data_IF_133398305506
#
_entry.id   IF_133398305506
#
_cell.length_a   1.000
_cell.length_b   1.000
_cell.length_c   1.000
_cell.angle_alpha   90.00
_cell.angle_beta   90.00
_cell.angle_gamma   90.00
#
_symmetry.space_group_name_H-M   'P 1'
#
loop_
_entity.id
_entity.type
_entity.pdbx_description
1 polymer ?
#
# COMPACT_ATOMS: atom_id res chain seq x y z
N UNK A 1 41.90 -32.45 -60.56
CA UNK A 1 40.44 -33.42 -59.39
C UNK A 1 39.50 -32.69 -60.14
N UNK A 2 38.69 -32.94 -61.04
CA UNK A 2 37.65 -33.93 -60.86
C UNK A 2 36.27 -34.02 -60.16
N UNK A 3 35.60 -33.49 -59.45
CA UNK A 3 33.59 -33.75 -60.76
C UNK A 3 32.83 -32.79 -60.75
N UNK A 4 32.72 -32.28 -61.85
CA UNK A 4 31.70 -32.38 -62.16
C UNK A 4 30.28 -32.15 -61.78
N UNK A 5 29.72 -31.04 -62.20
CA UNK A 5 27.91 -30.20 -62.32
C UNK A 5 27.56 -31.29 -63.33
N UNK A 6 26.42 -31.48 -62.87
CA UNK A 6 25.28 -32.08 -63.64
C UNK A 6 23.94 -31.20 -63.67
N UNK A 7 23.50 -30.61 -64.75
CA UNK A 7 21.97 -30.28 -64.89
C UNK A 7 20.84 -31.15 -65.81
N UNK A 8 20.60 -31.49 -65.77
CA UNK A 8 19.20 -32.02 -66.19
C UNK A 8 17.88 -31.97 -65.86
N UNK A 9 17.51 -30.70 -67.09
CA UNK A 9 15.99 -30.50 -67.40
C UNK A 9 15.23 -32.02 -68.01
N UNK A 10 14.50 -32.10 -67.68
CA UNK A 10 13.63 -33.21 -67.73
C UNK A 10 12.14 -32.77 -68.22
N UNK A 11 11.60 -32.33 -69.20
CA UNK A 11 10.12 -32.40 -69.51
C UNK A 11 9.82 -33.80 -69.57
N UNK A 12 8.56 -33.85 -68.97
CA UNK A 12 7.45 -35.24 -69.62
C UNK A 12 5.97 -34.98 -68.83
N UNK A 13 5.24 -34.78 -69.22
CA UNK A 13 3.92 -35.17 -69.92
C UNK A 13 2.79 -35.59 -68.69
N UNK A 14 1.53 -34.89 -68.66
CA UNK A 14 0.69 -35.53 -68.07
C UNK A 14 0.02 -36.50 -68.48
N UNK A 15 -0.27 -37.39 -67.58
CA UNK A 15 -1.16 -38.68 -67.38
C UNK A 15 -2.50 -38.42 -66.81
N UNK A 16 -3.62 -38.13 -66.94
CA UNK A 16 -4.42 -38.54 -65.91
C UNK A 16 -5.25 -40.08 -65.74
N UNK A 17 -4.53 -40.18 -64.33
CA UNK A 17 -5.25 -41.44 -63.76
C UNK A 17 -5.61 -41.14 -62.48
N UNK A 18 -7.26 -41.30 -62.37
CA UNK A 18 -8.19 -41.24 -61.38
C UNK A 18 -7.45 -42.31 -60.21
N UNK A 19 -7.66 -41.67 -59.20
CA UNK A 19 -7.24 -42.87 -57.96
C UNK A 19 -8.30 -42.07 -57.28
N UNK A 20 -9.23 -42.94 -56.81
CA UNK A 20 -10.59 -43.05 -55.57
C UNK A 20 -10.16 -42.95 -54.57
N UNK A 21 -10.91 -41.38 -53.81
CA UNK A 21 -11.07 -41.46 -52.38
C UNK A 21 -10.67 -42.61 -51.33
N UNK A 22 -10.06 -43.00 -50.97
CA UNK A 22 -9.92 -43.57 -49.64
C UNK A 22 -10.93 -43.01 -48.36
N UNK A 23 -11.61 -43.28 -47.92
CA UNK A 23 -12.46 -42.92 -46.87
C UNK A 23 -12.20 -43.30 -45.96
N UNK A 24 -10.78 -42.83 -45.79
CA UNK A 24 -10.14 -42.78 -43.82
C UNK A 24 -10.91 -41.66 -43.28
N UNK A 25 -11.84 -42.23 -42.38
CA UNK A 25 -12.04 -41.27 -41.96
C UNK A 25 -11.06 -40.82 -40.51
N UNK A 26 -10.15 -39.90 -41.06
CA UNK A 26 -9.07 -39.20 -39.91
C UNK A 26 -10.07 -39.34 -38.25
N UNK A 27 -10.46 -40.00 -37.27
CA UNK A 27 -10.25 -39.94 -36.03
C UNK A 27 -9.76 -38.51 -35.67
N UNK A 28 -10.46 -37.55 -35.17
CA UNK A 28 -9.72 -36.20 -34.58
C UNK A 28 -9.44 -36.69 -33.63
N UNK A 29 -7.82 -36.63 -33.44
CA UNK A 29 -7.02 -36.59 -32.57
C UNK A 29 -7.41 -35.67 -31.71
N UNK A 30 -8.40 -35.46 -30.44
CA UNK A 30 -8.55 -34.63 -29.44
C UNK A 30 -7.63 -34.68 -28.72
N UNK A 31 -6.69 -33.82 -29.17
CA UNK A 31 -5.94 -33.62 -27.95
C UNK A 31 -6.50 -33.05 -27.03
N UNK A 32 -6.02 -33.82 -25.77
CA UNK A 32 -6.64 -33.73 -24.35
C UNK A 32 -7.00 -31.99 -24.38
N UNK A 33 -8.39 -31.34 -23.58
CA UNK A 33 -7.94 -30.07 -23.12
C UNK A 33 -6.99 -29.68 -22.17
N UNK A 34 -5.73 -28.58 -22.58
CA UNK A 34 -4.85 -28.68 -21.80
C UNK A 34 -5.36 -27.82 -20.96
N UNK A 35 -5.45 -28.07 -20.11
CA UNK A 35 -5.65 -27.69 -19.12
C UNK A 35 -5.51 -26.51 -19.07
N UNK A 36 -5.53 -25.26 -18.99
CA UNK A 36 -4.99 -23.67 -18.94
C UNK A 36 -5.36 -23.31 -17.44
N UNK A 37 -6.80 -23.74 -16.81
CA UNK A 37 -7.21 -23.37 -15.53
C UNK A 37 -7.07 -23.94 -14.40
N UNK A 38 -5.92 -23.47 -13.40
CA UNK A 38 -5.48 -24.10 -12.12
C UNK A 38 -6.12 -23.52 -10.70
N UNK A 39 -6.64 -24.36 -9.65
CA UNK A 39 -7.70 -23.95 -8.69
C UNK A 39 -6.50 -23.40 -7.95
N UNK A 40 -7.15 -21.89 -6.97
CA UNK A 40 -6.13 -21.17 -5.79
C UNK A 40 -7.50 -21.30 -5.21
N UNK A 41 -6.89 -22.42 -3.92
CA UNK A 41 -7.95 -22.34 -2.43
C UNK A 41 -6.96 -21.79 -1.46
N UNK A 42 -7.57 -20.72 -1.03
CA UNK A 42 -7.34 -19.82 0.08
C UNK A 42 -8.74 -19.38 1.15
N UNK A 43 -7.96 -20.35 2.25
CA UNK A 43 -8.69 -20.80 3.86
C UNK A 43 -8.13 -19.38 4.66
N UNK A 44 -9.18 -18.95 5.50
CA UNK A 44 -9.10 -17.87 6.20
C UNK A 44 -8.88 -16.15 5.52
N UNK A 45 -9.94 -16.25 4.48
CA UNK A 45 -8.99 -15.05 3.21
C UNK A 45 -10.17 -15.42 1.91
N UNK A 46 -9.51 -14.50 1.27
CA UNK A 46 -10.58 -14.40 0.04
C UNK A 46 -9.24 -14.74 -1.54
N UNK A 47 -9.86 -14.32 -2.47
CA UNK A 47 -9.41 -14.86 -4.10
C UNK A 47 -9.36 -16.52 -3.96
N UNK A 48 -10.01 -17.28 -3.38
CA UNK A 48 -10.51 -18.50 -4.04
C UNK A 48 -11.08 -18.63 -5.33
N UNK A 49 -10.72 -19.44 -6.33
CA UNK A 49 -11.05 -19.50 -7.87
C UNK A 49 -10.23 -20.26 -8.89
N UNK A 50 -10.97 -20.34 -9.99
CA UNK A 50 -9.52 -20.81 -10.88
C UNK A 50 -9.14 -19.96 -12.08
N UNK A 51 -7.93 -19.96 -11.89
CA UNK A 51 -7.22 -19.02 -12.77
C UNK A 51 -6.49 -19.55 -13.98
N UNK A 52 -6.51 -18.44 -14.92
CA UNK A 52 -5.33 -19.38 -16.15
C UNK A 52 -3.73 -19.00 -15.60
N UNK A 53 -3.03 -20.52 -16.29
CA UNK A 53 -1.61 -19.60 -15.80
C UNK A 53 -1.19 -18.61 -16.23
N UNK A 54 -0.13 -18.25 -15.41
CA UNK A 54 0.61 -16.49 -16.02
C UNK A 54 -0.84 -15.55 -15.41
N UNK A 55 -1.68 -15.46 -14.80
CA UNK A 55 -3.08 -14.54 -14.36
C UNK A 55 -2.26 -14.47 -13.32
N UNK A 56 -2.45 -12.45 -13.33
CA UNK A 56 -1.60 -12.51 -11.92
C UNK A 56 -2.85 -12.13 -10.94
N UNK A 57 -2.84 -13.08 -9.74
CA UNK A 57 -3.68 -13.40 -8.43
C UNK A 57 -3.43 -12.68 -7.33
N UNK A 58 -4.30 -11.74 -6.56
CA UNK A 58 -4.71 -11.28 -5.49
C UNK A 58 -5.08 -12.24 -4.25
N UNK A 59 -4.32 -11.98 -3.15
CA UNK A 59 -5.49 -12.93 -2.16
C UNK A 59 -5.20 -12.04 -1.05
N UNK A 60 -6.47 -12.50 0.03
CA UNK A 60 -6.38 -11.21 0.93
C UNK A 60 -6.81 -11.76 1.99
N UNK A 61 -6.27 -11.61 3.42
CA UNK A 61 -6.50 -12.62 4.85
C UNK A 61 -8.47 -12.20 5.31
N UNK A 62 -8.74 -12.59 5.89
CA UNK A 62 -9.93 -12.65 6.51
C UNK A 62 -9.72 -11.10 7.19
N UNK A 63 -10.83 -10.69 7.00
CA UNK A 63 -11.55 -9.37 8.12
C UNK A 63 -10.65 -9.45 9.55
N UNK A 64 -10.47 -8.90 10.38
CA UNK A 64 -9.70 -8.80 11.59
C UNK A 64 -10.06 -7.86 12.37
N UNK A 65 -10.34 -7.94 13.99
CA UNK A 65 -11.04 -7.02 14.61
C UNK A 65 -9.22 -6.09 15.51
N UNK A 66 -10.25 -5.20 16.07
CA UNK A 66 -8.78 -4.58 16.87
C UNK A 66 -7.57 -5.11 17.93
N UNK A 67 -8.46 -6.44 18.20
CA UNK A 67 -7.66 -7.21 19.11
C UNK A 67 -6.64 -8.28 18.22
N UNK A 68 -6.77 -8.37 16.99
CA UNK A 68 -5.63 -8.97 16.28
C UNK A 68 -5.26 -8.31 14.93
N UNK A 69 -3.76 -8.75 14.54
CA UNK A 69 -3.43 -8.61 13.48
C UNK A 69 -3.39 -9.99 12.51
N UNK A 70 -3.03 -9.10 11.04
CA UNK A 70 -2.30 -10.51 10.25
C UNK A 70 -0.81 -10.67 11.13
N UNK A 71 -0.45 -12.21 11.02
CA UNK A 71 0.27 -12.74 11.05
C UNK A 71 1.06 -13.35 10.07
N UNK A 72 0.69 -14.24 9.38
CA UNK A 72 1.31 -15.04 8.15
C UNK A 72 0.56 -15.71 7.13
N UNK A 73 0.62 -16.16 5.93
CA UNK A 73 0.38 -16.94 5.22
C UNK A 73 1.05 -18.44 5.60
N UNK A 74 0.38 -19.40 5.13
CA UNK A 74 0.81 -21.04 4.99
C UNK A 74 0.29 -21.54 3.92
N UNK A 75 1.01 -22.83 3.26
CA UNK A 75 0.59 -23.33 1.99
C UNK A 75 1.95 -23.05 0.83
N UNK A 76 1.60 -23.09 -0.20
CA UNK A 76 2.32 -22.45 -1.25
C UNK A 76 3.07 -21.40 -1.29
N UNK A 77 3.59 -20.75 -0.11
CA UNK A 77 3.86 -19.35 0.27
C UNK A 77 5.26 -18.91 -0.66
N UNK A 78 5.57 -19.69 -1.40
CA UNK A 78 6.87 -19.55 -1.91
C UNK A 78 6.57 -19.07 -3.26
N UNK A 79 5.08 -18.68 -3.97
CA UNK A 79 5.04 -18.27 -5.08
C UNK A 79 4.31 -16.55 -5.09
N UNK A 80 4.71 -16.26 -3.42
CA UNK A 80 3.95 -15.12 -2.91
C UNK A 80 4.62 -13.74 -2.85
N UNK A 81 4.67 -12.69 -3.27
CA UNK A 81 5.27 -11.51 -2.66
C UNK A 81 5.38 -11.11 -2.05
N UNK A 82 4.35 -11.37 -1.13
CA UNK A 82 4.55 -11.12 0.34
C UNK A 82 3.98 -11.56 0.95
N UNK A 83 4.62 -12.52 1.20
CA UNK A 83 4.04 -13.85 1.92
C UNK A 83 3.48 -13.47 3.65
N UNK A 84 4.09 -12.45 3.91
CA UNK A 84 3.76 -11.84 5.48
C UNK A 84 2.60 -10.53 5.18
N UNK A 85 2.23 -10.41 4.03
CA UNK A 85 1.09 -9.12 4.06
C UNK A 85 -0.15 -9.64 3.54
N UNK A 86 -0.89 -8.54 4.76
CA UNK A 86 -2.45 -9.53 4.83
C UNK A 86 -3.02 -9.28 3.32
N UNK A 87 -2.62 -8.66 2.48
CA UNK A 87 -3.23 -8.77 1.00
C UNK A 87 -1.66 -8.97 0.18
N UNK A 88 -1.72 -10.00 -0.45
CA UNK A 88 -0.48 -10.07 -1.74
C UNK A 88 -1.08 -10.68 -3.43
N UNK A 89 0.14 -10.94 -3.44
CA UNK A 89 -0.33 -11.11 -5.10
C UNK A 89 0.69 -12.55 -5.81
N UNK A 90 0.41 -13.39 -6.44
CA UNK A 90 1.35 -14.29 -7.05
C UNK A 90 0.90 -14.45 -8.39
N UNK A 91 2.03 -15.21 -9.42
CA UNK A 91 1.28 -15.43 -10.71
C UNK A 91 1.17 -16.97 -10.55
N UNK A 92 -0.12 -17.23 -11.78
CA UNK A 92 -0.57 -18.46 -11.25
C UNK A 92 0.15 -19.58 -11.75
N UNK A 93 0.71 -20.16 -11.06
CA UNK A 93 1.67 -21.51 -11.87
C UNK A 93 0.55 -22.59 -12.43
N UNK A 94 1.07 -23.84 -13.05
CA UNK A 94 0.76 -25.04 -14.23
C UNK A 94 0.04 -26.04 -13.17
N UNK A 95 -0.12 -25.31 -11.55
CA UNK A 95 -0.97 -26.33 -10.74
C UNK A 95 -1.59 -25.84 -9.70
N UNK A 96 -2.63 -26.05 -9.21
CA UNK A 96 -3.24 -26.27 -7.99
C UNK A 96 -2.51 -25.43 -6.53
N UNK A 97 -2.49 -24.77 -6.15
CA UNK A 97 -2.16 -23.73 -5.40
C UNK A 97 -2.91 -23.87 -4.30
N UNK A 98 -2.94 -23.76 -2.86
CA UNK A 98 -3.49 -23.65 -1.57
C UNK A 98 -3.01 -22.81 -0.39
N UNK A 99 -3.50 -21.49 -0.05
CA UNK A 99 -2.96 -21.03 1.00
C UNK A 99 -3.81 -20.82 2.24
N UNK A 100 -3.74 -20.25 3.37
CA UNK A 100 -3.85 -20.04 4.82
C UNK A 100 -3.47 -19.68 5.37
N UNK A 101 -4.60 -18.15 5.51
CA UNK A 101 -4.14 -16.80 6.18
C UNK A 101 -4.40 -17.20 7.94
N UNK A 102 -3.66 -16.71 8.36
CA UNK A 102 -3.45 -16.84 10.05
C UNK A 102 -3.24 -15.31 10.88
N UNK A 103 -3.97 -15.20 11.91
CA UNK A 103 -4.19 -14.37 12.47
C UNK A 103 -3.49 -14.01 13.65
N UNK A 104 -2.70 -13.03 14.67
CA UNK A 104 -2.16 -13.41 15.68
C UNK A 104 -3.23 -12.33 16.79
N UNK A 105 -3.64 -12.58 17.94
CA UNK A 105 -4.10 -11.99 19.08
C UNK A 105 -3.18 -11.05 19.74
N UNK A 106 -3.24 -9.43 19.17
CA UNK A 106 -2.98 -8.77 20.36
C UNK A 106 -3.94 -7.92 21.43
N UNK A 107 -3.14 -6.95 22.34
CA UNK A 107 -4.45 -6.21 23.00
C UNK A 107 -4.37 -4.88 22.51
N UNK A 108 -5.63 -4.76 22.09
CA UNK A 108 -6.19 -3.10 21.71
C UNK A 108 -5.10 -2.15 22.08
N UNK A 109 -4.93 -1.52 20.96
CA UNK A 109 -4.03 -0.19 21.36
C UNK A 109 -4.80 1.12 21.70
N UNK A 110 -5.31 1.35 22.67
CA UNK A 110 -5.65 2.42 22.69
C UNK A 110 -4.73 3.34 22.88
N UNK A 111 -4.81 4.80 21.94
CA UNK A 111 -4.07 5.63 21.93
C UNK A 111 -4.32 6.85 22.74
N UNK A 112 -2.89 7.43 24.15
CA UNK A 112 -3.85 8.36 25.03
C UNK A 112 -3.49 9.93 24.41
N UNK A 113 -4.48 10.52 25.05
CA UNK A 113 -4.48 11.98 24.03
C UNK A 113 -4.12 12.67 25.35
N UNK A 114 -3.15 13.91 24.35
CA UNK A 114 -3.18 15.25 25.28
C UNK A 114 -2.69 16.30 24.77
N UNK A 115 -2.72 17.69 25.12
CA UNK A 115 -2.29 18.79 24.64
C UNK A 115 -1.09 19.11 25.29
N UNK A 116 -0.43 19.00 24.74
CA UNK A 116 1.21 19.13 24.57
C UNK A 116 1.71 20.37 24.09
N UNK A 117 2.72 21.32 25.05
CA UNK A 117 3.05 22.39 24.58
C UNK A 117 4.32 22.33 23.34
N UNK A 118 4.30 22.85 22.11
CA UNK A 118 5.12 22.69 21.46
C UNK A 118 6.33 24.32 21.53
N UNK A 119 6.47 24.73 20.62
CA UNK A 119 7.16 25.94 20.65
C UNK A 119 6.23 27.16 20.98
N UNK A 120 4.94 27.24 19.89
CA UNK A 120 4.45 28.45 20.24
C UNK A 120 3.22 28.47 20.83
N UNK A 121 2.73 27.37 20.82
CA UNK A 121 1.13 26.76 21.22
C UNK A 121 1.20 25.74 22.09
N UNK A 122 -0.27 24.96 22.59
CA UNK A 122 -0.38 23.56 22.51
C UNK A 122 -0.76 22.84 21.30
N UNK A 123 -0.03 21.54 21.31
CA UNK A 123 0.19 20.96 19.73
C UNK A 123 -1.37 19.82 20.76
N UNK A 124 -2.09 19.25 19.21
CA UNK A 124 -2.40 17.84 19.81
C UNK A 124 -1.54 16.54 19.67
N UNK A 125 -1.39 15.34 20.82
CA UNK A 125 -0.61 14.51 20.88
C UNK A 125 -1.53 13.44 21.02
N UNK A 126 -1.45 12.83 20.05
CA UNK A 126 -1.88 11.04 20.44
C UNK A 126 -0.39 10.01 20.54
N UNK A 127 -0.49 9.33 21.51
CA UNK A 127 0.71 8.57 21.75
C UNK A 127 0.25 7.10 22.44
N UNK A 128 1.24 6.30 22.65
CA UNK A 128 1.38 5.01 22.98
C UNK A 128 2.79 4.48 23.23
N UNK A 129 3.15 3.93 24.69
CA UNK A 129 3.97 3.41 24.90
C UNK A 129 4.60 2.28 25.36
N UNK A 130 4.83 0.68 24.96
CA UNK A 130 4.77 -0.33 25.27
C UNK A 130 5.67 -0.50 26.60
N UNK A 131 5.74 -0.98 27.59
CA UNK A 131 6.38 -1.18 28.68
C UNK A 131 7.93 -1.81 28.08
N UNK A 132 8.90 -1.12 28.30
CA UNK A 132 10.33 -1.45 27.79
C UNK A 132 10.20 -1.27 25.95
N UNK A 133 9.14 -0.51 25.83
CA UNK A 133 9.74 -0.51 24.12
C UNK A 133 11.24 0.19 23.66
N UNK A 134 11.67 -0.54 22.37
CA UNK A 134 12.50 -0.75 21.79
C UNK A 134 13.01 0.98 21.25
N UNK A 135 11.87 1.76 21.17
CA UNK A 135 12.44 3.12 20.49
C UNK A 135 10.79 3.73 19.95
N UNK A 136 10.76 4.82 19.13
CA UNK A 136 9.50 5.24 18.73
C UNK A 136 9.88 5.53 18.08
N UNK A 137 8.33 5.83 16.97
CA UNK A 137 7.85 6.13 15.76
C UNK A 137 6.66 7.18 15.71
N UNK A 138 7.73 8.43 14.81
CA UNK A 138 6.61 9.82 14.66
C UNK A 138 5.97 9.27 13.36
N UNK A 139 4.83 9.19 14.04
CA UNK A 139 3.67 9.36 12.38
C UNK A 139 2.93 10.49 12.00
N UNK A 140 3.43 10.94 10.97
CA UNK A 140 2.89 12.35 10.19
C UNK A 140 1.94 12.46 9.60
N UNK A 141 1.23 13.32 9.46
CA UNK A 141 0.34 13.23 8.51
C UNK A 141 0.21 13.88 7.04
N UNK A 142 -0.29 13.92 5.90
CA UNK A 142 -0.35 14.45 4.75
C UNK A 142 -0.80 16.07 4.44
N UNK A 143 -0.66 16.55 3.31
CA UNK A 143 -1.43 17.90 3.25
C UNK A 143 -2.96 17.54 3.78
N UNK A 144 -3.29 18.60 4.43
CA UNK A 144 -4.76 18.88 5.22
C UNK A 144 -4.99 18.18 5.88
N UNK A 145 -4.31 16.97 6.44
CA UNK A 145 -4.64 16.36 7.64
C UNK A 145 -4.50 16.77 8.97
N UNK A 146 -4.53 16.28 9.70
CA UNK A 146 -4.78 16.62 11.29
C UNK A 146 -3.76 15.45 12.13
N UNK A 147 -3.50 15.48 12.96
CA UNK A 147 -3.35 14.05 13.89
C UNK A 147 -4.51 13.59 14.41
N UNK A 148 -5.71 13.88 14.47
CA UNK A 148 -7.17 13.47 14.50
C UNK A 148 -7.79 12.32 13.52
N UNK A 149 -7.23 12.74 12.04
CA UNK A 149 -7.27 12.36 11.02
C UNK A 149 -6.80 11.17 10.93
N UNK A 150 -5.40 11.34 11.43
CA UNK A 150 -4.37 10.18 10.85
C UNK A 150 -5.05 8.80 12.04
N UNK A 151 -5.03 9.34 13.19
CA UNK A 151 -5.08 8.31 14.45
C UNK A 151 -6.68 7.66 14.01
N UNK A 152 -7.58 7.94 13.38
CA UNK A 152 -8.70 7.52 12.83
C UNK A 152 -8.65 6.77 11.89
N UNK A 153 -8.03 7.13 10.73
CA UNK A 153 -7.55 6.67 9.20
C UNK A 153 -7.40 5.57 9.73
N UNK A 154 -8.43 4.37 8.66
CA UNK A 154 -8.42 2.77 8.90
C UNK A 154 -6.77 2.12 8.81
N UNK A 155 -6.39 2.48 7.50
CA UNK A 155 -4.86 1.89 7.11
C UNK A 155 -3.74 2.70 8.31
N UNK A 156 -3.80 3.87 8.82
CA UNK A 156 -2.93 4.03 9.59
C UNK A 156 -2.92 3.39 11.06
N UNK A 157 -4.22 2.87 11.36
CA UNK A 157 -4.39 1.92 12.08
C UNK A 157 -4.24 0.88 12.60
N UNK A 158 -3.73 0.06 11.44
CA UNK A 158 -3.54 -1.42 10.78
C UNK A 158 -1.73 -1.11 11.62
N UNK A 159 -1.08 0.02 10.47
CA UNK A 159 0.46 -0.03 11.02
C UNK A 159 0.82 0.28 12.40
N UNK A 160 -0.22 1.68 12.92
CA UNK A 160 0.27 1.35 14.42
C UNK A 160 0.30 0.36 15.43
N UNK A 161 -1.14 -0.56 15.07
CA UNK A 161 -1.56 -1.62 16.03
C UNK A 161 -0.15 -2.45 15.58
N UNK A 162 0.35 -2.62 14.59
CA UNK A 162 1.34 -3.34 13.92
C UNK A 162 2.66 -2.95 14.80
N UNK A 163 3.43 -1.57 14.44
CA UNK A 163 4.29 -1.13 15.53
C UNK A 163 4.46 -0.85 16.96
N UNK A 164 3.00 -0.88 17.91
CA UNK A 164 2.82 -1.14 19.03
C UNK A 164 3.14 -3.01 19.15
N UNK A 165 2.80 -3.65 18.47
CA UNK A 165 2.95 -4.84 18.74
C UNK A 165 4.23 -5.65 18.95
N UNK A 166 4.98 -4.92 17.89
CA UNK A 166 6.48 -5.55 17.43
C UNK A 166 7.26 -4.41 18.28
N UNK A 167 6.79 -3.95 19.30
CA UNK A 167 7.16 -2.98 20.60
C UNK A 167 7.58 -1.79 20.31
N UNK A 168 7.57 -0.87 19.68
CA UNK A 168 7.40 0.34 19.34
C UNK A 168 6.54 1.55 20.25
N UNK A 169 7.06 2.49 20.77
CA UNK A 169 6.16 3.49 20.78
C UNK A 169 5.72 4.22 19.84
N UNK A 170 4.84 4.90 19.84
CA UNK A 170 4.51 5.90 18.84
C UNK A 170 4.34 7.29 19.55
N UNK A 171 3.96 8.66 18.45
CA UNK A 171 3.81 9.60 18.94
C UNK A 171 3.48 9.86 17.49
N UNK A 172 2.29 10.88 17.47
CA UNK A 172 1.67 11.58 16.47
C UNK A 172 0.86 12.75 16.94
N UNK A 173 1.56 13.81 15.80
CA UNK A 173 0.73 15.17 16.51
C UNK A 173 0.73 15.88 14.52
N UNK A 174 0.33 17.17 14.36
CA UNK A 174 -0.06 18.13 13.76
C UNK A 174 1.15 18.98 12.86
N UNK A 175 1.14 19.49 12.10
CA UNK A 175 1.49 20.69 11.59
C UNK A 175 0.94 21.91 12.10
N UNK A 176 2.35 23.03 12.52
CA UNK A 176 1.79 24.17 12.70
C UNK A 176 0.79 24.64 12.00
N UNK A 177 0.84 24.65 10.99
CA UNK A 177 -0.67 24.84 10.08
C UNK A 177 -1.51 24.97 10.42
N UNK A 178 -1.58 23.54 10.35
CA UNK A 178 -3.05 22.60 10.66
C UNK A 178 -3.49 22.70 12.10
N UNK A 179 -2.68 23.12 13.01
CA UNK A 179 -2.86 23.71 14.69
C UNK A 179 -3.98 25.11 14.47
N UNK A 180 -3.02 26.08 13.41
CA UNK A 180 -3.62 27.27 13.21
C UNK A 180 -4.82 27.79 12.38
N UNK A 181 -4.84 26.24 11.36
CA UNK A 181 -6.07 26.72 10.12
C UNK A 181 -5.17 27.94 9.43
N UNK A 182 -3.69 28.31 9.43
CA UNK A 182 -3.45 29.01 9.02
C UNK A 182 -1.80 28.79 7.81
N UNK A 183 -2.55 29.28 6.59
CA UNK A 183 -1.66 29.10 5.42
C UNK A 183 -0.08 29.88 5.59
N UNK A 184 0.75 29.69 6.49
CA UNK A 184 2.02 30.31 6.71
C UNK A 184 2.99 31.24 6.06
N UNK A 185 3.24 30.40 5.04
CA UNK A 185 3.93 30.07 3.55
C UNK A 185 3.49 30.78 2.59
N UNK A 186 1.77 30.71 2.56
CA UNK A 186 0.97 31.08 1.54
C UNK A 186 1.04 30.14 0.00
N UNK A 187 1.28 29.32 0.29
CA UNK A 187 0.86 27.84 -0.69
C UNK A 187 -0.30 27.55 -1.01
N UNK A 188 -0.79 28.04 -0.97
CA UNK A 188 -2.55 27.56 -0.78
C UNK A 188 -2.84 25.93 0.19
N UNK A 189 -1.97 25.56 0.66
CA UNK A 189 -2.35 24.65 1.45
C UNK A 189 -1.96 24.42 3.09
N UNK A 190 -2.24 23.42 3.66
CA UNK A 190 -2.32 23.68 5.01
C UNK A 190 -1.20 22.35 5.54
N UNK A 191 -0.20 22.13 5.91
CA UNK A 191 0.62 20.59 5.66
C UNK A 191 1.97 21.38 6.63
N UNK A 192 3.15 20.27 6.66
CA UNK A 192 4.67 20.53 7.24
C UNK A 192 5.01 21.25 6.28
N UNK A 193 6.09 22.54 7.01
CA UNK A 193 6.97 22.80 6.72
C UNK A 193 8.62 22.46 6.41
N UNK A 194 8.36 21.19 5.60
CA UNK A 194 9.88 20.50 4.84
C UNK A 194 11.29 21.38 5.31
N UNK A 195 11.38 22.21 4.77
CA UNK A 195 12.78 23.21 4.48
C UNK A 195 12.34 24.86 5.43
N UNK A 196 13.32 25.24 5.81
CA UNK A 196 14.79 24.69 5.89
C UNK A 196 14.71 23.79 7.01
N UNK A 197 15.51 22.73 6.81
CA UNK A 197 15.46 21.79 8.11
C UNK A 197 16.42 22.20 9.14
N UNK A 198 15.59 23.07 10.38
CA UNK A 198 16.37 23.49 11.66
C UNK A 198 15.72 23.31 12.64
N UNK A 199 15.67 23.44 13.78
CA UNK A 199 15.13 23.37 14.88
C UNK A 199 14.95 24.87 15.33
N UNK A 200 15.38 25.57 14.84
CA UNK A 200 15.37 27.24 14.99
C UNK A 200 14.23 28.06 14.70
N UNK A 201 14.24 28.21 13.60
CA UNK A 201 13.36 28.72 12.78
C UNK A 201 12.66 28.26 12.42
N UNK A 202 12.52 26.51 12.01
CA UNK A 202 11.44 25.68 11.53
C UNK A 202 10.34 25.34 12.66
N UNK A 203 9.13 26.00 12.56
CA UNK A 203 8.27 25.80 13.97
C UNK A 203 8.17 24.25 14.29
N UNK A 204 8.00 23.58 12.81
CA UNK A 204 7.49 22.34 13.22
C UNK A 204 8.57 21.12 13.66
N UNK A 205 9.96 21.44 13.35
CA UNK A 205 11.08 20.69 13.77
C UNK A 205 11.12 21.43 15.18
N UNK A 206 10.81 22.53 15.71
CA UNK A 206 11.01 22.73 16.95
C UNK A 206 9.85 22.23 17.53
N UNK A 207 8.43 22.56 17.26
CA UNK A 207 7.69 21.53 17.48
C UNK A 207 7.94 19.64 18.42
N UNK A 208 8.41 19.50 16.78
CA UNK A 208 8.43 17.69 17.36
C UNK A 208 9.79 17.69 18.42
N UNK A 209 11.06 18.41 18.64
CA UNK A 209 11.95 18.72 19.58
C UNK A 209 11.81 18.65 20.74
N UNK A 210 10.44 19.62 20.94
CA UNK A 210 9.60 20.36 22.24
C UNK A 210 9.17 19.14 22.54
N UNK A 211 8.32 18.14 22.17
CA UNK A 211 7.21 17.53 22.29
C UNK A 211 7.72 16.54 22.53
N UNK A 212 9.07 15.64 21.75
CA UNK A 212 10.05 14.66 22.66
C UNK A 212 10.70 14.73 23.68
N UNK A 213 11.53 15.94 24.02
CA UNK A 213 11.37 16.62 25.04
C UNK A 213 11.03 16.59 26.29
N UNK A 214 9.44 16.77 26.22
CA UNK A 214 8.10 16.40 27.07
C UNK A 214 8.48 15.28 27.69
N UNK A 215 8.29 13.72 26.90
CA UNK A 215 8.31 12.33 26.61
C UNK A 215 9.58 11.82 27.74
N UNK A 216 11.00 12.94 27.44
CA UNK A 216 12.16 12.23 27.88
C UNK A 216 12.00 13.04 29.95
N UNK A 217 11.76 14.13 29.66
CA UNK A 217 11.51 14.72 31.16
C UNK A 217 10.54 14.50 31.67
N UNK A 218 9.39 13.68 31.12
CA UNK A 218 8.38 12.47 31.99
C UNK A 218 9.19 11.23 32.42
N UNK A 219 10.27 11.00 32.01
CA UNK A 219 10.29 9.26 32.09
C UNK A 219 9.59 8.11 31.32
N UNK A 220 9.06 9.08 30.13
CA UNK A 220 8.42 7.82 29.55
C UNK A 220 9.29 6.91 28.24
N UNK A 221 9.80 7.95 27.71
CA UNK A 221 10.70 7.32 27.25
C UNK A 221 12.26 8.10 27.75
N UNK A 222 13.40 7.92 26.88
CA UNK A 222 14.79 8.46 27.33
C UNK A 222 15.58 8.73 25.77
N UNK A 223 16.53 9.65 25.99
CA UNK A 223 17.83 9.77 24.33
C UNK A 223 18.72 8.13 24.05
N UNK A 224 18.43 7.68 24.89
CA UNK A 224 18.90 6.57 24.58
C UNK A 224 18.27 5.24 23.56
N UNK A 225 16.97 5.56 23.83
CA UNK A 225 15.76 4.95 22.85
C UNK A 225 15.74 5.63 21.37
N UNK A 226 15.99 4.14 20.37
CA UNK A 226 15.97 4.84 19.06
C UNK A 226 14.70 5.95 18.15
N UNK A 227 14.90 6.82 17.52
CA UNK A 227 13.81 7.15 16.77
C UNK A 227 13.94 7.04 15.39
N UNK A 228 12.76 7.00 15.03
CA UNK A 228 11.99 6.64 13.29
C UNK A 228 10.63 7.23 13.37
N UNK A 229 10.49 7.41 12.45
CA UNK A 229 9.67 8.03 11.19
C UNK A 229 8.72 7.55 10.23
N UNK A 230 7.58 7.80 9.92
CA UNK A 230 6.69 7.11 8.77
C UNK A 230 5.66 8.37 8.33
N UNK A 231 6.03 8.76 7.78
CA UNK A 231 4.99 9.89 6.79
C UNK A 231 4.58 9.31 5.72
N UNK A 232 3.26 10.09 5.55
CA UNK A 232 2.50 10.44 4.09
C UNK A 232 2.53 11.32 3.25
N UNK A 233 2.49 11.52 2.02
CA UNK A 233 2.27 12.48 0.89
C UNK A 233 3.30 13.90 1.76
N UNK A 234 2.91 14.71 1.71
CA UNK A 234 4.35 15.86 2.31
C UNK A 234 4.50 15.22 3.95
N UNK A 235 3.85 14.67 4.54
CA UNK A 235 4.42 14.40 5.55
C UNK A 235 5.49 13.37 5.55
N UNK A 236 5.08 12.57 4.12
CA UNK A 236 6.42 11.24 3.99
C UNK A 236 7.62 12.37 3.45
N UNK A 237 7.95 13.31 2.92
CA UNK A 237 8.54 14.10 2.68
C UNK A 237 9.18 14.52 3.80
N UNK A 238 8.62 15.10 5.06
CA UNK A 238 8.62 15.53 6.19
C UNK A 238 9.83 14.07 7.12
N UNK A 239 8.77 13.27 7.06
CA UNK A 239 10.04 12.23 7.27
C UNK A 239 11.19 12.10 7.21
N UNK A 240 11.39 12.00 6.18
CA UNK A 240 12.92 12.32 5.45
C UNK A 240 13.77 13.31 5.90
N UNK A 241 13.10 13.94 5.55
CA UNK A 241 14.12 15.92 5.78
C UNK A 241 13.78 15.95 7.25
N UNK A 242 13.11 15.62 8.27
CA UNK A 242 13.01 15.43 9.79
C UNK A 242 13.93 14.19 10.37
N UNK A 243 14.05 12.85 10.43
CA UNK A 243 15.06 12.15 10.24
C UNK A 243 16.41 12.25 10.06
N UNK A 244 16.82 12.71 8.75
CA UNK A 244 18.00 13.30 8.54
C UNK A 244 18.63 14.25 9.28
N UNK A 245 17.90 15.40 9.46
CA UNK A 245 18.06 16.32 10.29
C UNK A 245 18.46 16.04 11.77
N UNK A 246 17.50 15.17 12.15
CA UNK A 246 17.85 14.45 13.98
C UNK A 246 18.43 12.89 13.82
N UNK A 247 19.30 12.69 13.21
CA UNK A 247 19.76 11.53 12.67
C UNK A 247 18.67 10.12 13.52
N UNK A 248 17.61 10.48 13.06
CA UNK A 248 17.01 9.49 13.01
C UNK A 248 17.29 7.71 12.33
N UNK A 249 17.23 6.51 13.18
CA UNK A 249 17.92 5.20 13.16
C UNK A 249 17.27 4.93 11.57
N UNK A 250 15.49 5.15 10.96
CA UNK A 250 15.34 5.07 9.96
C UNK A 250 13.71 5.66 9.72
N UNK A 251 13.32 6.09 8.19
CA UNK A 251 12.88 6.96 7.84
C UNK A 251 11.64 6.34 6.96
N UNK A 252 10.55 6.27 6.73
CA UNK A 252 9.54 5.47 5.85
C UNK A 252 8.89 6.11 4.78
N UNK A 253 8.84 6.80 3.41
CA UNK A 253 7.87 8.01 2.83
C UNK A 253 7.00 7.21 2.13
N UNK A 254 5.76 7.47 2.53
CA UNK A 254 4.39 6.76 1.66
C UNK A 254 4.15 7.89 0.99
N UNK A 255 4.63 7.76 -0.73
CA UNK A 255 3.33 8.69 -1.66
C UNK A 255 4.57 9.57 -1.77
N UNK A 256 5.51 9.50 -1.31
CA UNK A 256 6.45 10.86 -1.38
C UNK A 256 7.89 10.59 -1.87
N UNK A 257 8.33 11.45 -3.06
CA UNK A 257 9.90 11.26 -3.29
C UNK A 257 10.68 11.97 -2.18
N UNK A 258 10.46 12.22 -1.17
CA UNK A 258 11.45 12.63 -0.21
C UNK A 258 12.40 14.20 -0.57
N UNK A 259 11.77 14.58 -2.03
CA UNK A 259 12.72 15.56 -2.17
C UNK A 259 14.06 15.51 -2.49
N UNK A 260 14.70 16.91 -1.90
CA UNK A 260 16.48 17.20 -1.89
C UNK A 260 17.22 16.32 -0.71
N UNK A 261 15.79 16.22 0.24
CA UNK A 261 16.60 14.94 1.31
C UNK A 261 17.22 13.80 1.22
N UNK A 262 16.68 13.43 0.07
CA UNK A 262 17.16 12.20 -0.78
C UNK A 262 18.76 12.18 -0.96
N UNK A 263 18.84 13.19 -1.46
CA UNK A 263 20.56 13.91 -2.36
C UNK A 263 21.85 13.69 -1.12
N UNK A 264 21.59 14.05 0.36
CA UNK A 264 22.10 14.12 0.99
C UNK A 264 22.29 13.04 2.10
N UNK A 265 20.91 12.73 2.80
CA UNK A 265 20.52 12.11 3.63
C UNK A 265 21.38 10.22 3.99
N UNK A 266 21.94 10.75 5.57
CA UNK A 266 22.89 9.26 5.73
C UNK A 266 21.86 8.27 6.19
N UNK A 267 20.71 8.60 6.82
CA UNK A 267 19.64 8.03 7.34
C UNK A 267 18.82 7.11 6.42
N UNK A 268 18.57 5.38 6.83
CA UNK A 268 18.40 4.86 5.66
C UNK A 268 16.95 5.06 5.51
N UNK A 269 16.16 5.18 4.33
CA UNK A 269 14.84 5.62 3.86
C UNK A 269 14.55 4.23 2.80
N UNK A 270 12.89 3.90 3.58
CA UNK A 270 12.02 3.32 2.45
C UNK A 270 11.30 4.15 1.50
N UNK A 271 11.02 3.79 0.43
CA UNK A 271 9.40 4.70 -0.04
C UNK A 271 8.44 3.57 -0.32
N UNK A 272 7.80 4.10 0.31
CA UNK A 272 5.94 3.18 -0.40
C UNK A 272 5.05 4.03 -1.35
N UNK A 273 5.08 3.91 -2.61
CA UNK A 273 5.03 4.54 -3.93
C UNK A 273 3.39 4.00 -4.60
N UNK A 274 2.78 4.88 -4.44
CA UNK A 274 1.22 3.78 -5.33
C UNK A 274 1.44 4.10 -6.27
N UNK A 275 1.56 3.03 -7.33
CA UNK A 275 1.93 2.91 -9.19
C UNK A 275 0.97 4.26 -10.04
N UNK A 276 0.11 4.64 -9.36
CA UNK A 276 -1.37 5.54 -10.62
C UNK A 276 -2.07 6.44 -9.48
N UNK A 277 -1.07 6.89 -8.31
CA UNK A 277 -1.00 8.37 -7.95
C UNK A 277 -1.21 9.06 -8.66
N UNK A 278 -2.66 10.15 -8.58
CA UNK A 278 -3.05 10.98 -9.46
C UNK A 278 -2.59 12.22 -9.08
N UNK A 279 -1.49 12.42 -7.83
CA UNK A 279 -1.39 13.91 -7.20
C UNK A 279 -0.58 14.40 -8.39
N UNK A 280 -0.80 15.76 -8.35
CA UNK A 280 -0.15 16.34 -9.52
C UNK A 280 1.50 16.55 -8.88
N UNK A 281 1.59 16.53 -7.36
CA UNK A 281 2.85 16.33 -6.96
C UNK A 281 3.67 15.05 -6.78
N UNK A 282 2.92 14.10 -7.07
CA UNK A 282 3.71 12.64 -6.69
C UNK A 282 3.32 11.70 -7.80
N UNK A 283 2.90 12.13 -8.64
CA UNK A 283 1.92 11.00 -9.42
C UNK A 283 3.11 10.15 -10.56
N UNK A 284 2.94 9.95 -12.31
CA UNK A 284 4.41 9.36 -12.46
C UNK A 284 5.99 9.88 -12.48
N UNK A 285 5.83 11.29 -12.70
CA UNK A 285 6.91 11.73 -12.20
C UNK A 285 7.67 11.49 -10.57
N UNK A 286 6.67 12.06 -9.52
CA UNK A 286 7.18 11.70 -8.47
C UNK A 286 7.47 9.96 -8.02
N UNK A 287 6.62 9.01 -8.88
CA UNK A 287 6.47 8.07 -8.59
C UNK A 287 8.59 7.61 -9.04
N UNK A 288 8.80 8.28 -10.34
CA UNK A 288 10.09 7.45 -10.77
C UNK A 288 11.34 8.12 -9.93
N UNK A 289 10.95 9.73 -9.45
CA UNK A 289 12.18 10.39 -8.44
C UNK A 289 11.70 9.44 -7.32
N UNK A 290 10.87 9.01 -6.65
CA UNK A 290 11.54 8.23 -5.43
C UNK A 290 11.83 6.75 -5.79
N UNK A 291 12.35 6.58 -6.54
CA UNK A 291 12.50 5.09 -7.37
C UNK A 291 14.09 5.28 -7.56
N UNK A 292 14.49 6.44 -8.47
CA UNK A 292 16.00 7.29 -8.48
C UNK A 292 16.35 7.76 -7.17
N UNK A 293 15.48 8.03 -6.89
CA UNK A 293 16.59 8.69 -4.71
C UNK A 293 16.68 7.77 -4.23
N UNK A 294 16.12 6.11 -4.02
CA UNK A 294 16.09 5.13 -3.64
C UNK A 294 17.86 4.45 -3.91
N UNK A 295 17.47 4.75 -5.37
CA UNK A 295 18.60 3.95 -6.47
C UNK A 295 20.06 4.57 -5.98
N UNK A 296 19.99 6.16 -5.91
CA UNK A 296 20.60 7.34 -5.97
C UNK A 296 21.13 7.23 -3.84
N UNK A 297 20.61 6.48 -2.86
CA UNK A 297 21.24 6.82 -1.71
C UNK A 297 21.93 5.06 -1.71
N UNK A 298 21.30 4.21 -2.47
CA UNK A 298 22.31 3.00 -2.28
C UNK A 298 23.20 2.91 -3.02
N UNK A 299 23.74 4.16 -4.04
CA UNK A 299 24.76 3.49 -5.21
C UNK A 299 25.79 4.52 -4.11
N UNK A 300 25.35 5.40 -2.94
CA UNK A 300 26.32 6.10 -1.89
C UNK A 300 26.82 5.49 -0.95
N UNK A 301 25.95 4.08 -0.45
CA UNK A 301 26.64 3.12 0.59
C UNK A 301 25.94 3.18 2.04
N UNK A 302 24.45 4.00 1.25
CA UNK A 302 23.53 4.00 2.25
C UNK A 302 22.16 3.15 1.64
N UNK A 303 21.53 2.70 3.29
CA UNK A 303 20.65 1.67 2.86
C UNK A 303 19.37 2.29 2.44
N UNK A 304 18.24 2.13 1.27
CA UNK A 304 17.32 2.34 0.91
C UNK A 304 16.81 1.05 0.61
N UNK A 305 15.02 1.36 0.54
CA UNK A 305 14.16 0.02 -0.06
C UNK A 305 13.10 0.90 -1.18
N UNK A 306 12.52 0.70 -1.77
CA UNK A 306 11.61 1.04 -2.37
C UNK A 306 10.27 -0.07 -2.78
N UNK A 307 9.41 0.10 -2.17
CA UNK A 307 8.14 -0.52 -3.17
C UNK A 307 6.64 -0.13 -3.51
N UNK A 308 6.29 -0.53 -4.32
CA UNK A 308 4.86 0.31 -5.20
C UNK A 308 4.07 -0.50 -5.33
N UNK A 309 2.97 -0.06 -4.47
CA UNK A 309 1.63 -0.94 -4.83
C UNK A 309 1.14 -0.69 -6.11
N UNK A 310 0.48 -1.70 -6.89
CA UNK A 310 0.18 -2.31 -7.83
C UNK A 310 -1.39 -2.21 -7.85
N UNK A 311 -2.57 -1.67 -8.64
CA UNK A 311 -3.75 -2.22 -8.72
C UNK A 311 -4.22 -3.29 -8.13
N UNK A 312 -5.18 -3.27 -7.26
CA UNK A 312 -5.90 -4.67 -6.92
C UNK A 312 -7.48 -5.06 -7.36
N UNK A 313 -7.89 -5.90 -7.40
CA UNK A 313 -9.62 -6.06 -7.54
C UNK A 313 -10.26 -5.65 -6.32
N UNK A 314 -11.18 -4.76 -6.45
CA UNK A 314 -12.45 -5.02 -5.36
C UNK A 314 -12.39 -6.36 -5.14
N UNK A 315 -12.63 -6.96 -4.15
CA UNK A 315 -13.49 -8.27 -3.19
C UNK A 315 -14.67 -7.29 -2.65
N UNK A 316 -15.45 -8.71 -2.71
CA UNK A 316 -16.91 -8.19 -2.03
C UNK A 316 -16.71 -8.08 -0.83
N UNK A 317 -15.54 -8.54 -0.07
CA UNK A 317 -15.47 -8.12 1.46
C UNK A 317 -14.38 -7.00 1.64
N UNK A 318 -13.85 -6.29 1.00
CA UNK A 318 -12.89 -5.18 1.41
C UNK A 318 -13.31 -4.30 1.72
N UNK A 319 -15.05 -4.04 1.60
CA UNK A 319 -15.22 -3.06 2.61
C UNK A 319 -15.95 -3.54 4.25
N UNK A 320 -15.81 -5.43 4.21
CA UNK A 320 -15.95 -5.60 5.46
C UNK A 320 -14.40 -5.53 6.54
N UNK A 321 -13.48 -5.55 6.12
CA UNK A 321 -12.16 -4.94 6.94
C UNK A 321 -12.49 -4.09 8.55
N UNK A 322 -13.37 -2.92 7.94
CA UNK A 322 -13.33 -1.92 9.00
C UNK A 322 -14.39 -2.81 10.58
N UNK A 323 -14.94 -3.78 10.03
CA UNK A 323 -15.31 -4.63 11.09
C UNK A 323 -16.71 -4.52 11.37
N UNK A 324 -17.23 -3.14 11.36
CA UNK A 324 -18.44 -2.31 11.75
C UNK A 324 -19.66 -2.48 10.33
N UNK A 325 -18.55 -2.78 8.79
CA UNK A 325 -19.60 -3.13 7.78
C UNK A 325 -19.58 -4.67 7.91
N UNK A 326 -21.01 -5.46 7.48
CA UNK A 326 -21.09 -6.69 7.82
C UNK A 326 -20.59 -7.18 6.06
N UNK A 327 -20.43 -8.35 6.26
CA UNK A 327 -19.86 -9.13 4.44
C UNK A 327 -20.70 -8.84 3.58
N UNK A 328 -22.31 -9.31 4.42
CA UNK A 328 -23.46 -9.30 3.69
C UNK A 328 -23.61 -7.42 2.92
N UNK A 329 -22.99 -6.58 3.50
CA UNK A 329 -23.64 -5.28 3.26
C UNK A 329 -21.94 -4.55 2.38
N UNK A 330 -20.88 -5.04 2.47
CA UNK A 330 -19.95 -5.12 1.80
C UNK A 330 -20.34 -5.52 0.61
N UNK A 331 -20.97 -6.47 0.08
CA UNK A 331 -21.40 -7.60 -1.09
C UNK A 331 -21.98 -6.74 -1.76
N UNK A 332 -23.29 -6.25 -0.93
CA UNK A 332 -24.46 -5.21 -1.66
C UNK A 332 -23.75 -3.78 -2.28
N UNK A 333 -23.05 -3.53 -1.48
CA UNK A 333 -22.46 -2.10 -2.22
C UNK A 333 -21.31 -2.68 -3.38
N UNK A 334 -20.79 -3.55 -3.30
CA UNK A 334 -19.88 -4.33 -3.95
C UNK A 334 -20.27 -4.52 -5.54
N UNK A 335 -21.99 -5.17 -5.09
CA UNK A 335 -22.63 -5.26 -6.32
C UNK A 335 -23.22 -4.23 -7.05
N UNK A 336 -24.18 -3.39 -6.58
CA UNK A 336 -24.25 -1.90 -6.48
C UNK A 336 -23.24 -0.94 -7.61
N UNK A 337 -21.99 -1.20 -7.57
CA UNK A 337 -21.01 -0.63 -8.20
C UNK A 337 -20.81 -1.38 -9.22
N UNK A 338 -20.32 -2.90 -9.25
CA UNK A 338 -21.06 -3.42 -10.65
C UNK A 338 -21.71 -3.55 -11.33
N UNK A 339 -23.51 -3.75 -10.77
CA UNK A 339 -24.40 -3.70 -12.09
C UNK A 339 -24.08 -1.89 -12.36
N UNK A 340 -23.78 -1.27 -12.17
CA UNK A 340 -23.76 -0.08 -12.76
C UNK A 340 -22.70 0.20 -13.20
N UNK A 341 -21.50 -0.53 -13.15
CA UNK A 341 -20.30 -0.22 -14.63
C UNK A 341 -18.79 0.26 -14.05
N UNK A 342 -19.07 0.18 -12.93
CA UNK A 342 -17.75 0.99 -12.07
C UNK A 342 -16.80 -0.20 -11.96
N UNK A 343 -16.78 -1.65 -12.25
CA UNK A 343 -15.87 -2.34 -11.89
C UNK A 343 -15.54 -3.32 -13.22
N UNK A 344 -15.03 -3.40 -13.77
CA UNK A 344 -14.58 -4.83 -15.24
C UNK A 344 -14.96 -5.78 -14.92
N UNK A 345 -14.73 -7.05 -15.92
CA UNK A 345 -14.99 -8.03 -15.76
C UNK A 345 -13.87 -8.90 -14.76
N UNK A 346 -13.16 -8.47 -14.27
CA UNK A 346 -11.84 -8.85 -12.99
C UNK A 346 -11.67 -8.53 -11.87
N UNK A 347 -13.23 -7.63 -11.74
CA UNK A 347 -13.30 -6.47 -10.89
C UNK A 347 -12.63 -5.29 -10.36
N UNK A 348 -11.63 -4.92 -11.21
CA UNK A 348 -11.27 -3.81 -11.18
C UNK A 348 -12.14 -2.59 -11.47
N UNK A 349 -11.51 -1.66 -10.47
CA UNK A 349 -12.36 -0.36 -10.57
C UNK A 349 -11.81 0.40 -11.16
N UNK A 350 -12.56 1.07 -12.39
CA UNK A 350 -12.07 1.67 -13.33
C UNK A 350 -12.54 3.46 -13.42
N UNK A 351 -11.15 3.80 -13.84
CA UNK A 351 -10.72 5.13 -13.56
C UNK A 351 -10.35 5.46 -11.74
N UNK A 352 -10.59 6.46 -11.26
CA UNK A 352 -10.63 6.93 -9.82
C UNK A 352 -11.72 7.35 -9.10
N UNK A 353 -11.41 7.09 -7.86
CA UNK A 353 -12.75 7.48 -7.19
C UNK A 353 -13.47 8.64 -7.28
N UNK A 354 -13.37 10.12 -7.89
CA UNK A 354 -13.26 10.70 -8.79
C UNK A 354 -15.00 10.46 -9.62
N UNK A 355 -14.78 9.67 -10.56
CA UNK A 355 -15.65 9.05 -11.16
C UNK A 355 -17.17 8.60 -10.37
N UNK A 356 -16.76 7.75 -9.24
CA UNK A 356 -18.30 7.59 -8.80
C UNK A 356 -18.80 9.02 -8.22
N UNK A 357 -18.02 9.90 -7.08
CA UNK A 357 -17.90 10.29 -6.55
C UNK A 357 -18.60 11.33 -7.18
N UNK A 358 -18.26 11.79 -8.88
CA UNK A 358 -19.41 12.72 -9.43
C UNK A 358 -20.95 12.09 -10.56
N UNK A 359 -20.29 10.36 -10.13
CA UNK A 359 -21.88 10.05 -10.53
C UNK A 359 -22.74 9.79 -9.15
N UNK A 360 -22.13 9.44 -8.52
CA UNK A 360 -23.48 9.84 -7.17
C UNK A 360 -23.58 11.17 -6.80
N UNK A 361 -23.06 12.04 -6.77
CA UNK A 361 -23.42 13.53 -6.78
C UNK A 361 -24.46 14.02 -7.77
N UNK A 362 -24.70 13.36 -8.50
CA UNK A 362 -25.15 13.61 -10.01
C UNK A 362 -26.69 13.01 -10.05
N UNK A 363 -26.96 11.67 -8.82
CA UNK A 363 -27.75 10.98 -9.13
C UNK A 363 -27.85 10.05 -7.67
N UNK A 364 -27.52 10.66 -6.41
CA UNK A 364 -27.65 9.83 -5.08
C UNK A 364 -28.76 9.03 -4.82
N UNK A 365 -29.57 9.07 -5.14
CA UNK A 365 -30.90 8.14 -5.20
C UNK A 365 -30.96 7.00 -6.02
N UNK A 366 -30.61 6.44 -6.77
CA UNK A 366 -30.09 5.58 -7.46
C UNK A 366 -28.31 4.53 -6.79
N UNK A 367 -27.71 4.76 -5.91
CA UNK A 367 -26.62 4.24 -4.99
C UNK A 367 -27.28 3.82 -3.40
N UNK A 368 -28.98 3.09 -3.65
CA UNK A 368 -29.07 2.71 -1.80
C UNK A 368 -28.29 1.96 -1.02
N UNK A 369 -27.55 1.60 -1.46
CA UNK A 369 -26.75 0.35 -0.57
C UNK A 369 -25.74 1.45 -0.50
N UNK A 370 -24.70 2.27 -0.53
CA UNK A 370 -23.90 3.15 -0.32
C UNK A 370 -24.86 4.28 0.33
N UNK A 371 -25.81 4.92 0.42
CA UNK A 371 -26.83 5.46 0.98
C UNK A 371 -27.03 5.00 2.29
N UNK A 372 -27.39 3.59 2.50
CA UNK A 372 -27.41 3.06 3.93
C UNK A 372 -27.01 3.30 4.88
N UNK A 373 -25.10 3.47 4.41
CA UNK A 373 -23.74 3.82 5.24
C UNK A 373 -23.95 4.94 5.93
N UNK A 374 -23.70 4.80 6.93
CA UNK A 374 -23.05 6.02 8.22
C UNK A 374 -21.88 6.81 7.12
N UNK A 375 -21.59 7.94 7.93
CA UNK A 375 -20.87 9.41 6.78
C UNK A 375 -19.46 8.43 7.20
N UNK A 376 -19.14 8.09 8.06
CA UNK A 376 -17.45 7.22 8.46
C UNK A 376 -17.20 5.76 7.65
N UNK A 377 -18.81 5.34 7.41
CA UNK A 377 -18.34 4.02 6.95
C UNK A 377 -18.33 4.06 5.01
N UNK A 378 -18.88 5.67 4.73
CA UNK A 378 -18.69 5.84 3.05
C UNK A 378 -17.36 6.67 2.80
N UNK A 379 -16.94 7.15 3.91
CA UNK A 379 -15.31 7.60 3.99
C UNK A 379 -14.44 6.42 3.58
N UNK A 380 -14.84 5.26 4.27
CA UNK A 380 -13.76 4.48 4.53
C UNK A 380 -13.95 3.78 3.01
N UNK A 381 -15.56 3.28 2.71
CA UNK A 381 -15.71 2.76 1.20
C UNK A 381 -14.81 3.60 0.08
N UNK A 382 -14.54 5.07 -0.08
CA UNK A 382 -13.90 5.67 -0.78
C UNK A 382 -12.68 5.85 -1.01
N UNK A 383 -12.02 5.19 0.59
CA UNK A 383 -10.82 5.38 0.85
C UNK A 383 -10.23 3.89 0.49
N UNK A 384 -11.15 3.06 0.45
CA UNK A 384 -10.74 0.97 0.03
C UNK A 384 -10.76 1.26 -1.41
N UNK A 385 -11.93 2.04 -1.91
CA UNK A 385 -11.75 2.60 -4.26
C UNK A 385 -10.32 2.93 -4.00
N UNK A 386 -9.92 4.15 -3.56
CA UNK A 386 -8.82 4.43 -3.94
C UNK A 386 -7.31 3.71 -3.55
N UNK A 387 -7.44 2.97 -2.78
CA UNK A 387 -6.34 2.58 -2.61
C UNK A 387 -6.25 1.06 -3.66
N UNK A 388 -7.40 0.63 -3.84
CA UNK A 388 -7.64 -0.69 -5.05
C UNK A 388 -7.22 0.14 -6.04
N UNK A 389 -6.91 1.51 -6.34
CA UNK A 389 -7.03 1.51 -7.92
C UNK A 389 -5.15 2.10 -7.87
N UNK A 390 -4.42 2.11 -6.23
CA UNK A 390 -3.24 2.51 -6.45
C UNK A 390 -3.65 3.45 -6.59
N UNK A 391 -4.10 4.86 -5.50
CA UNK A 391 -4.30 6.12 -5.74
C UNK A 391 -3.26 6.61 -4.76
N UNK A 392 -3.09 8.01 -4.39
CA UNK A 392 -2.64 8.83 -3.20
C UNK A 392 -3.51 8.83 -2.57
N UNK A 393 -2.97 7.63 -1.72
CA UNK A 393 -3.59 6.96 -0.30
C UNK A 393 -2.58 6.29 0.48
N UNK A 394 -2.60 6.43 1.94
CA UNK A 394 -1.73 5.73 2.84
C UNK A 394 -2.25 4.18 2.84
N UNK A 395 -1.81 3.20 2.85
CA UNK A 395 -1.99 1.59 2.80
C UNK A 395 -1.33 0.34 3.54
N UNK A 396 -2.11 -0.12 3.49
CA UNK A 396 -1.61 -1.43 5.28
C UNK A 396 -0.81 -2.44 4.35
N UNK A 397 -0.58 -2.80 2.87
CA UNK A 397 -0.02 -3.44 1.93
C UNK A 397 1.52 -3.97 2.34
N UNK A 398 1.98 -2.67 3.10
CA UNK A 398 3.62 -2.69 3.49
C UNK A 398 3.71 -2.59 5.19
N UNK A 399 2.73 -3.53 5.60
CA UNK A 399 2.85 -2.87 6.80
C UNK A 399 4.37 -3.97 7.31
N UNK A 400 4.27 -4.92 7.13
CA UNK A 400 5.13 -5.89 7.52
C UNK A 400 6.74 -5.68 6.95
N UNK A 401 6.63 -5.48 5.89
CA UNK A 401 7.93 -4.67 5.17
C UNK A 401 8.65 -3.57 5.58
N UNK A 402 7.19 -2.14 5.95
CA UNK A 402 8.01 -1.10 6.69
C UNK A 402 8.57 -1.48 8.18
N UNK A 403 7.75 -2.27 8.99
CA UNK A 403 8.17 -2.55 10.05
C UNK A 403 9.61 -3.09 10.49
N UNK A 404 9.76 -4.62 9.32
CA UNK A 404 10.82 -4.89 9.01
C UNK A 404 11.72 -3.73 8.67
N UNK A 405 12.02 -2.82 7.91
CA UNK A 405 12.82 -1.39 7.73
C UNK A 405 13.19 -1.18 9.33
N UNK A 406 11.88 -0.63 9.89
CA UNK A 406 12.01 0.17 11.26
C UNK A 406 13.59 -0.57 12.04
N UNK A 407 12.61 -2.24 11.82
CA UNK A 407 14.31 -3.06 12.87
C UNK A 407 15.29 -3.61 12.27
N UNK A 408 15.59 -3.92 11.38
CA UNK A 408 16.52 -4.72 10.32
C UNK A 408 17.47 -3.20 9.31
N UNK A 409 16.58 -2.66 8.96
CA UNK A 409 16.69 -2.13 7.69
C UNK A 409 17.15 -2.93 6.29
N UNK A 410 18.36 -2.55 6.15
CA UNK A 410 18.68 -3.60 4.85
C UNK A 410 19.59 -5.28 5.39
N UNK A 411 19.40 -5.37 6.78
CA UNK A 411 20.30 -6.79 7.51
C UNK A 411 19.35 -7.24 7.24
#
# INVERSE_FOLDING_TARGET
MRVLLTVLVFISIISCTSCSKSSDTLTPIVTPPTTDSFTVTVNNGYGSSKYKTGDTVHIFSIAYGDNQVFDKWSGDVTYLNGPGEWHTWFIMPNKNVSFTGTLKSITPVTLQFEQIRGRDRMKPVYYYFPAGHKGFVYLLHGTSGTAQNLVNSFEFVQLYKELVNDGFGIIVTESEETTTGVDANADGKLRWLVSPADSVNNVDYANIKIITDTFYNRGITNRSKLRYCVGMSNGGNFAAYLSDYFKYKAAVSYCAPAGVAALTTVTPLQFCMARFDNNENVGPAGNAAALSNSQLITSRGYCSKYFINERAPLYAERFARRGDITVAKSTAIFNELKSKGFLDSKNYFKGFIDVFTTAYQANPASFPEYNSLTILQRLFVNEQISISVSDHHIYSDYNKATIKFLNTQCL
#
